data_IF_940673792007
#
_entry.id   IF_940673792007
#
_cell.length_a   1.000
_cell.length_b   1.000
_cell.length_c   1.000
_cell.angle_alpha   90.00
_cell.angle_beta   90.00
_cell.angle_gamma   90.00
#
_symmetry.space_group_name_H-M   'P 1'
#
loop_
_entity.id
_entity.type
_entity.pdbx_description
1 polymer ?
#
# COMPACT_ATOMS: atom_id res chain seq x y z
N UNK A 1 13.42 -20.77 -11.38
CA UNK A 1 12.42 -21.27 -10.44
C UNK A 1 11.33 -20.73 -10.06
N UNK A 2 10.12 -21.36 -10.96
CA UNK A 2 9.03 -21.34 -11.25
C UNK A 2 8.06 -21.57 -9.94
N UNK A 3 8.10 -22.35 -9.27
CA UNK A 3 7.77 -22.59 -8.23
C UNK A 3 8.10 -21.63 -6.64
N UNK A 4 8.95 -20.60 -6.77
CA UNK A 4 9.17 -19.66 -5.68
C UNK A 4 8.53 -18.10 -7.00
N UNK A 5 8.30 -17.99 -7.41
CA UNK A 5 7.72 -17.27 -8.29
C UNK A 5 6.14 -17.11 -8.09
N UNK A 6 5.22 -18.24 -7.96
CA UNK A 6 3.95 -18.41 -7.44
C UNK A 6 4.09 -18.25 -5.98
N UNK A 7 5.35 -18.88 -5.17
CA UNK A 7 4.79 -18.45 -3.67
C UNK A 7 4.84 -17.08 -3.29
N UNK A 8 6.39 -15.94 -3.80
CA UNK A 8 5.84 -14.71 -3.55
C UNK A 8 4.72 -13.84 -4.51
N UNK A 9 4.17 -14.20 -5.56
CA UNK A 9 3.10 -13.80 -5.78
C UNK A 9 1.80 -14.37 -5.30
N UNK A 10 1.53 -15.65 -4.47
CA UNK A 10 0.45 -15.78 -3.67
C UNK A 10 0.45 -14.64 -1.87
N UNK A 11 1.89 -14.65 -1.41
CA UNK A 11 1.94 -13.83 -0.91
C UNK A 11 1.81 -12.75 -0.56
N UNK A 12 1.94 -11.72 -1.77
CA UNK A 12 1.46 -10.18 -2.45
C UNK A 12 -0.04 -10.28 -2.57
N UNK A 13 -0.62 -11.12 -3.16
CA UNK A 13 -1.87 -10.99 -2.65
C UNK A 13 -2.23 -11.05 -1.51
N UNK A 14 -2.10 -12.40 -0.87
CA UNK A 14 -2.39 -12.53 0.96
C UNK A 14 -2.49 -11.22 1.27
N UNK A 15 -0.77 -10.27 1.41
CA UNK A 15 -0.68 -9.05 2.00
C UNK A 15 -1.75 -8.17 1.33
N UNK A 16 -1.85 -7.49 0.46
CA UNK A 16 -2.93 -6.80 -0.09
C UNK A 16 -4.01 -7.32 0.14
N UNK A 17 -4.72 -8.14 0.23
CA UNK A 17 -6.11 -8.68 0.87
C UNK A 17 -5.96 -8.02 2.34
N UNK A 18 -5.20 -7.87 3.36
CA UNK A 18 -5.51 -7.81 4.62
C UNK A 18 -5.00 -6.12 4.35
N UNK A 19 -4.38 -5.41 3.62
CA UNK A 19 -3.74 -4.14 3.77
C UNK A 19 -4.90 -3.19 3.33
N UNK A 20 -6.27 -3.76 2.30
CA UNK A 20 -7.44 -3.32 1.52
C UNK A 20 -8.38 -3.82 2.51
N UNK A 21 -8.58 -4.26 3.85
CA UNK A 21 -9.21 -4.21 4.91
C UNK A 21 -9.27 -3.60 6.02
N UNK A 22 -9.96 -3.23 6.48
CA UNK A 22 -10.07 -2.67 8.05
C UNK A 22 -9.24 -3.63 8.97
N UNK A 23 -8.31 -3.06 9.84
CA UNK A 23 -8.02 -1.71 10.16
C UNK A 23 -7.28 -1.19 9.46
N UNK A 24 -6.36 -1.44 8.52
CA UNK A 24 -5.48 -1.01 7.58
C UNK A 24 -5.87 0.01 6.66
N UNK A 25 -7.24 0.05 6.16
CA UNK A 25 -7.59 0.88 4.60
C UNK A 25 -8.21 1.97 5.99
N UNK A 26 -8.05 2.87 5.41
CA UNK A 26 -8.81 4.26 5.98
C UNK A 26 -10.13 4.23 5.15
N UNK A 27 -10.95 4.02 6.14
CA UNK A 27 -12.16 4.44 5.81
C UNK A 27 -13.14 5.41 6.34
N UNK A 28 -12.39 6.14 7.14
CA UNK A 28 -13.16 7.06 7.72
C UNK A 28 -12.87 8.52 7.32
N UNK A 29 -14.14 9.52 6.84
CA UNK A 29 -13.88 10.13 5.93
C UNK A 29 -13.13 11.75 6.26
N UNK A 30 -13.33 11.19 7.82
CA UNK A 30 -11.74 12.24 8.38
C UNK A 30 -10.57 12.37 8.63
N UNK A 31 -10.16 11.19 8.56
CA UNK A 31 -8.95 10.53 7.94
C UNK A 31 -8.53 10.89 6.42
N UNK A 32 -7.22 11.49 6.44
CA UNK A 32 -6.96 12.09 4.81
C UNK A 32 -5.69 10.84 4.25
N UNK A 33 -5.46 10.11 5.14
CA UNK A 33 -4.20 8.98 4.44
C UNK A 33 -5.49 7.79 4.37
N UNK A 34 -4.26 6.83 3.46
CA UNK A 34 -5.06 5.26 2.71
C UNK A 34 -4.69 4.28 3.74
N UNK A 35 -3.28 4.11 3.61
CA UNK A 35 -2.64 2.93 4.34
C UNK A 35 -2.67 3.52 6.29
N UNK A 36 -3.25 2.80 7.10
CA UNK A 36 -3.44 3.11 8.69
C UNK A 36 -2.21 2.38 9.13
N UNK A 37 -1.98 2.80 10.56
CA UNK A 37 -1.03 1.71 11.01
C UNK A 37 0.70 1.64 10.84
N UNK A 38 0.80 2.61 9.75
CA UNK A 38 2.51 3.19 9.38
C UNK A 38 2.90 3.65 10.98
N UNK A 39 3.87 3.08 11.22
CA UNK A 39 4.86 3.66 12.34
C UNK A 39 6.62 4.20 11.07
N UNK A 40 6.51 5.43 11.68
CA UNK A 40 7.02 6.20 11.21
C UNK A 40 8.59 6.55 12.09
N UNK A 41 8.25 6.66 12.95
CA UNK A 41 9.89 6.53 13.90
C UNK A 41 9.51 5.81 15.64
N UNK A 42 9.06 4.42 16.00
CA UNK A 42 9.42 4.44 17.07
C UNK A 42 10.13 4.65 18.22
N UNK A 43 11.16 4.37 18.03
CA UNK A 43 12.45 4.76 18.82
C UNK A 43 12.49 5.97 19.38
N UNK A 44 12.10 7.30 18.59
CA UNK A 44 11.78 8.78 18.86
C UNK A 44 10.64 9.09 19.62
N UNK A 45 9.53 7.93 19.18
CA UNK A 45 8.33 9.03 19.79
C UNK A 45 7.42 9.69 18.94
N UNK A 46 7.74 9.44 17.43
CA UNK A 46 6.96 10.88 16.28
C UNK A 46 5.73 10.94 16.19
N UNK A 47 5.33 9.42 16.09
CA UNK A 47 4.00 9.18 16.09
C UNK A 47 3.28 9.22 16.82
N UNK A 48 2.17 9.27 16.26
CA UNK A 48 0.65 9.27 17.62
C UNK A 48 0.45 8.46 18.66
N UNK A 49 0.31 8.19 19.64
CA UNK A 49 0.19 7.48 20.48
C UNK A 49 -0.88 6.87 21.37
N UNK A 50 -2.14 6.63 20.97
CA UNK A 50 -3.22 6.64 21.72
C UNK A 50 -3.60 6.06 22.91
N UNK A 51 -2.67 5.12 23.02
CA UNK A 51 -2.34 4.02 24.19
C UNK A 51 -1.04 3.45 24.18
N UNK A 52 -0.22 4.33 25.51
CA UNK A 52 1.00 4.65 25.45
C UNK A 52 1.63 2.94 25.86
N UNK A 53 1.22 2.10 26.35
CA UNK A 53 1.46 0.67 26.36
C UNK A 53 1.62 -0.52 24.82
N UNK A 54 1.64 0.35 23.98
CA UNK A 54 1.35 -0.16 22.63
C UNK A 54 2.05 0.17 21.42
N UNK A 55 2.07 -0.26 20.48
CA UNK A 55 2.91 0.55 19.58
C UNK A 55 2.00 1.73 19.24
N UNK A 56 2.86 2.70 18.28
CA UNK A 56 1.78 3.69 17.91
C UNK A 56 1.05 3.60 16.63
N UNK A 57 -0.49 3.69 16.48
CA UNK A 57 -0.97 3.21 15.85
C UNK A 57 -2.83 4.66 15.19
N UNK A 58 -3.11 3.77 13.87
CA UNK A 58 -3.99 5.24 13.41
C UNK A 58 -3.51 5.84 12.56
N UNK A 59 -2.57 6.43 12.54
CA UNK A 59 -1.74 7.43 11.60
C UNK A 59 -1.38 6.65 10.17
N UNK A 60 -1.11 7.41 9.11
CA UNK A 60 -0.47 6.85 7.95
C UNK A 60 0.82 7.52 7.59
N UNK A 61 1.46 7.45 6.57
CA UNK A 61 2.61 7.79 6.54
C UNK A 61 2.68 8.10 5.12
N UNK A 62 2.77 9.13 4.09
CA UNK A 62 3.28 9.81 3.03
C UNK A 62 3.93 8.10 1.77
N UNK A 63 4.85 7.29 2.48
CA UNK A 63 5.57 6.27 1.62
C UNK A 63 4.55 5.01 1.48
N UNK A 64 3.84 4.90 3.12
CA UNK A 64 2.87 3.60 3.06
C UNK A 64 1.40 3.87 2.27
N UNK A 65 1.19 5.38 1.64
CA UNK A 65 0.31 5.87 1.01
C UNK A 65 0.44 5.46 -0.47
N UNK A 66 1.42 6.11 -0.84
CA UNK A 66 2.25 5.94 -1.97
C UNK A 66 2.10 4.38 -2.21
N UNK A 67 2.87 3.68 -1.62
CA UNK A 67 2.50 2.25 -2.16
C UNK A 67 1.59 1.46 -1.77
N UNK A 68 0.69 1.84 -1.21
CA UNK A 68 -0.51 1.25 -1.28
C UNK A 68 -1.23 1.34 -2.50
N UNK A 69 -1.41 2.90 -2.78
CA UNK A 69 -1.74 3.08 -4.07
C UNK A 69 -1.33 2.72 -5.43
N UNK A 70 0.37 2.62 -5.62
CA UNK A 70 0.81 2.07 -6.52
C UNK A 70 0.42 0.56 -6.75
N UNK A 71 0.43 -0.35 -5.32
CA UNK A 71 0.37 -1.70 -5.58
C UNK A 71 -0.77 -1.74 -6.00
N UNK A 72 -1.65 -1.40 -5.46
CA UNK A 72 -3.34 -1.45 -5.50
C UNK A 72 -3.94 -1.63 -6.85
N UNK A 73 -2.95 -0.22 -7.57
CA UNK A 73 -3.14 0.47 -9.17
C UNK A 73 -2.81 -0.73 -9.98
N UNK A 74 -1.39 -1.28 -9.75
CA UNK A 74 -1.04 -2.52 -10.26
C UNK A 74 -2.07 -3.82 -10.22
N UNK A 75 -2.61 -4.13 -9.20
CA UNK A 75 -3.50 -5.13 -9.16
C UNK A 75 -4.45 -4.92 -10.08
N UNK A 76 -4.84 -3.75 -10.16
CA UNK A 76 -6.12 -3.21 -10.73
C UNK A 76 -6.15 -3.59 -12.56
N UNK A 77 -5.08 -2.90 -12.75
CA UNK A 77 -4.23 -3.46 -13.61
C UNK A 77 -4.60 -4.26 -14.71
N UNK A 78 -3.82 -5.57 -13.62
CA UNK A 78 -4.13 -6.93 -13.94
C UNK A 78 -5.35 -7.56 -14.17
N UNK A 79 -6.45 -7.12 -13.37
CA UNK A 79 -7.28 -7.46 -13.16
C UNK A 79 -8.19 -7.55 -14.30
N UNK A 80 -7.86 -6.52 -14.56
CA UNK A 80 -8.53 -5.19 -15.84
C UNK A 80 -7.82 -5.83 -17.37
N UNK A 81 -6.75 -6.80 -17.54
CA UNK A 81 -6.14 -6.85 -18.03
C UNK A 81 -5.30 -5.58 -19.17
N UNK A 82 -4.83 -5.06 -18.53
CA UNK A 82 -4.23 -3.39 -18.86
C UNK A 82 -2.73 -3.37 -18.64
N UNK A 83 -2.20 -2.40 -19.43
CA UNK A 83 -0.74 -2.12 -19.85
C UNK A 83 -0.42 -1.93 -18.51
N UNK A 84 1.24 -2.57 -17.90
CA UNK A 84 1.98 -2.63 -17.30
C UNK A 84 2.18 -1.05 -16.76
N UNK A 85 2.03 -0.50 -15.54
CA UNK A 85 2.13 0.74 -14.96
C UNK A 85 3.61 1.66 -15.11
N UNK A 86 3.82 2.25 -16.09
CA UNK A 86 5.44 2.70 -16.38
C UNK A 86 5.16 4.77 -16.21
N UNK A 87 6.28 5.11 -15.95
CA UNK A 87 6.56 6.11 -15.71
C UNK A 87 5.77 7.26 -17.25
N UNK A 88 6.43 6.81 -18.18
CA UNK A 88 6.22 7.20 -19.16
C UNK A 88 4.49 6.84 -20.02
N UNK A 89 4.32 6.39 -18.99
CA UNK A 89 2.93 5.09 -19.77
C UNK A 89 1.58 6.09 -20.16
N UNK A 90 1.59 7.07 -20.00
CA UNK A 90 0.52 8.03 -19.78
C UNK A 90 0.93 8.83 -21.23
N UNK A 91 2.11 8.75 -21.88
CA UNK A 91 2.19 9.72 -23.29
C UNK A 91 1.73 9.20 -24.22
N UNK A 92 0.97 9.87 -24.94
CA UNK A 92 -0.09 9.26 -26.30
C UNK A 92 1.33 9.43 -27.48
N UNK A 93 1.51 8.38 -27.98
CA UNK A 93 2.69 8.11 -29.23
C UNK A 93 4.06 8.54 -28.82
N UNK A 94 4.34 7.68 -27.60
CA UNK A 94 5.60 7.17 -27.00
C UNK A 94 6.06 6.21 -28.32
N UNK A 95 6.95 6.25 -29.31
CA UNK A 95 7.29 5.75 -30.07
C UNK A 95 9.28 5.71 -29.05
N UNK A 96 8.59 4.27 -28.29
CA UNK A 96 9.88 3.37 -28.26
C UNK A 96 10.26 2.29 -29.50
#
# INVERSE_FOLDING_TARGET
EPELGKKYWQAGLSVMKTLLDEPYLSTASSHQGILLHTIYHEPMGWDNKPDKNRAAYGESSMWGDYHMREASLYLSRILKDQKYYTFFGCIENLSI
#
